data_IF_256526632611
#
_entry.id   IF_256526632611
#
_cell.length_a   1.000
_cell.length_b   1.000
_cell.length_c   1.000
_cell.angle_alpha   90.00
_cell.angle_beta   90.00
_cell.angle_gamma   90.00
#
_symmetry.space_group_name_H-M   'P 1'
#
loop_
_entity.id
_entity.type
_entity.pdbx_description
1 polymer ?
#
# COMPACT_ATOMS: atom_id res chain seq x y z
N UNK A 1 20.89 3.30 21.47
CA UNK A 1 19.93 3.64 20.65
C UNK A 1 18.23 2.43 20.94
N UNK A 2 17.29 3.03 21.77
CA UNK A 2 15.71 2.27 22.20
C UNK A 2 15.32 2.03 20.42
N UNK A 3 15.32 0.36 20.99
CA UNK A 3 14.36 -0.47 20.06
C UNK A 3 13.39 0.14 20.27
N UNK A 4 12.57 1.25 19.16
CA UNK A 4 11.25 2.26 19.27
C UNK A 4 10.59 0.34 19.07
N UNK A 5 9.30 0.13 19.85
CA UNK A 5 8.34 -1.17 20.11
C UNK A 5 7.40 -0.54 19.56
N UNK A 6 6.50 -1.19 17.87
CA UNK A 6 5.91 -0.81 17.12
C UNK A 6 4.41 -2.13 17.71
N UNK A 7 3.74 -1.76 17.37
CA UNK A 7 2.02 -2.43 17.62
C UNK A 7 1.43 -2.22 16.77
N UNK A 8 0.43 -3.22 15.98
CA UNK A 8 -1.01 -3.09 15.42
C UNK A 8 -2.09 -3.51 16.43
N UNK A 9 -2.72 -2.16 16.23
CA UNK A 9 -4.18 -2.67 16.85
C UNK A 9 -4.69 -3.19 15.63
N UNK A 10 -5.96 -4.23 15.72
CA UNK A 10 -6.42 -4.85 14.70
C UNK A 10 -7.87 -4.42 15.37
N UNK A 11 -8.78 -3.83 14.67
CA UNK A 11 -10.73 -3.72 15.02
C UNK A 11 -11.14 -3.89 13.51
N UNK A 12 -12.29 -4.72 13.81
CA UNK A 12 -13.72 -4.86 12.59
C UNK A 12 -13.99 -3.97 12.43
N UNK A 13 -13.67 -4.13 10.61
CA UNK A 13 -14.22 -2.70 9.94
C UNK A 13 -14.85 -3.75 8.34
N UNK A 14 -16.50 -3.37 8.95
CA UNK A 14 -16.98 -4.19 7.23
C UNK A 14 -16.81 -5.64 7.33
N UNK A 15 -16.41 -6.00 5.99
CA UNK A 15 -15.67 -7.62 5.89
C UNK A 15 -14.47 -7.81 6.32
N UNK A 16 -13.71 -6.67 6.96
CA UNK A 16 -11.95 -6.97 6.96
C UNK A 16 -11.96 -6.61 8.23
N UNK A 17 -10.70 -5.93 8.39
CA UNK A 17 -10.02 -5.09 9.36
C UNK A 17 -9.38 -3.64 9.35
N UNK A 18 -9.49 -2.82 10.10
CA UNK A 18 -8.97 -1.81 10.10
C UNK A 18 -7.93 -1.59 11.55
N UNK A 19 -6.39 -1.49 10.87
CA UNK A 19 -5.47 -1.45 11.10
C UNK A 19 -4.97 0.04 11.75
N UNK A 20 -4.57 0.01 13.09
CA UNK A 20 -3.94 0.88 13.64
C UNK A 20 -2.86 1.05 14.34
N UNK A 21 -1.66 1.90 14.09
CA UNK A 21 0.03 1.47 14.19
C UNK A 21 -0.08 2.79 15.44
N UNK A 22 0.43 1.78 16.42
CA UNK A 22 1.07 2.47 17.88
C UNK A 22 2.35 2.38 18.20
N UNK A 23 2.81 3.80 18.62
CA UNK A 23 4.50 3.18 19.68
C UNK A 23 4.39 3.31 21.27
N UNK A 24 5.08 3.20 21.43
CA UNK A 24 5.26 3.67 23.23
C UNK A 24 4.39 4.95 23.89
N UNK A 25 4.87 5.90 22.91
CA UNK A 25 4.19 7.43 23.40
C UNK A 25 3.14 7.65 23.07
N UNK A 26 2.15 6.57 21.98
CA UNK A 26 0.82 6.48 21.59
C UNK A 26 0.60 6.04 19.89
N UNK A 27 -0.85 6.33 19.52
CA UNK A 27 -0.87 6.24 18.54
C UNK A 27 0.45 7.27 17.37
N UNK A 28 0.87 6.59 16.05
CA UNK A 28 1.35 7.07 14.84
C UNK A 28 0.69 8.06 14.17
N UNK A 29 0.84 8.67 13.62
CA UNK A 29 -0.27 9.71 12.35
C UNK A 29 0.42 9.54 11.31
N UNK A 30 -0.20 9.54 10.12
CA UNK A 30 -0.40 9.21 8.63
C UNK A 30 1.34 9.68 8.76
N UNK A 31 2.00 11.00 8.84
CA UNK A 31 3.04 11.29 8.49
C UNK A 31 3.84 11.11 8.96
N UNK A 32 3.51 10.76 10.43
CA UNK A 32 4.71 9.54 11.23
C UNK A 32 4.89 8.28 9.84
N UNK A 33 3.99 7.48 9.95
CA UNK A 33 4.09 5.94 9.45
C UNK A 33 4.88 6.38 8.09
N UNK A 34 4.23 6.68 6.97
CA UNK A 34 5.00 7.51 5.98
C UNK A 34 6.61 7.63 5.92
N UNK A 35 6.66 8.59 7.08
CA UNK A 35 8.19 8.66 7.19
C UNK A 35 9.12 7.46 7.51
N UNK A 36 8.43 6.76 8.48
CA UNK A 36 9.30 5.08 8.67
C UNK A 36 9.28 4.24 7.40
N UNK A 37 7.63 4.19 6.56
CA UNK A 37 8.25 3.68 5.61
C UNK A 37 8.98 4.08 4.80
N UNK A 38 9.55 5.16 4.71
CA UNK A 38 10.45 6.04 3.61
C UNK A 38 12.12 5.72 4.43
N UNK A 39 12.40 6.14 5.55
CA UNK A 39 13.58 5.93 5.79
C UNK A 39 13.62 4.80 7.31
N UNK A 40 12.84 3.56 7.60
CA UNK A 40 13.25 2.86 8.69
C UNK A 40 13.03 1.41 7.80
N UNK A 41 14.03 0.72 7.63
CA UNK A 41 14.23 -0.52 7.25
C UNK A 41 13.66 -1.13 8.17
N UNK A 42 13.51 -1.37 9.26
CA UNK A 42 13.31 -2.32 10.36
C UNK A 42 11.67 -1.82 10.67
N UNK A 43 11.26 -0.55 9.91
CA UNK A 43 9.48 -0.43 10.29
C UNK A 43 8.80 -1.25 9.45
N UNK A 44 9.81 -0.63 7.70
CA UNK A 44 9.15 -1.26 6.50
C UNK A 44 8.79 -2.69 6.51
N UNK A 45 9.70 -3.15 7.08
CA UNK A 45 9.93 -5.11 7.71
C UNK A 45 8.76 -5.02 8.40
N UNK A 46 8.83 -4.69 9.44
CA UNK A 46 7.58 -4.95 10.74
C UNK A 46 6.15 -4.78 10.37
N UNK A 47 5.87 -3.71 9.10
CA UNK A 47 4.84 -3.58 8.80
C UNK A 47 4.34 -4.48 7.71
N UNK A 48 5.19 -4.97 6.92
CA UNK A 48 5.24 -5.93 6.00
C UNK A 48 4.53 -7.48 6.44
N UNK A 49 5.65 -7.81 7.41
CA UNK A 49 5.51 -8.93 8.16
C UNK A 49 3.62 -8.70 9.05
N UNK A 50 3.03 -7.66 9.49
CA UNK A 50 1.82 -7.44 10.39
C UNK A 50 0.65 -7.31 8.69
N UNK A 51 1.29 -7.10 7.88
CA UNK A 51 0.37 -7.18 6.56
C UNK A 51 -0.04 -9.03 6.40
N UNK A 52 1.76 -9.34 6.16
CA UNK A 52 1.45 -10.47 5.70
C UNK A 52 0.37 -11.71 6.93
N UNK A 53 0.60 -11.46 8.03
CA UNK A 53 -0.19 -11.97 8.77
C UNK A 53 -2.08 -12.07 9.07
N UNK A 54 -1.94 -11.12 7.81
CA UNK A 54 -3.68 -11.16 7.70
C UNK A 54 -4.00 -12.46 7.13
N UNK A 55 -5.35 -12.99 7.63
CA UNK A 55 -5.61 -13.89 7.39
C UNK A 55 -6.30 -14.96 5.98
N UNK A 56 -6.74 -13.53 5.37
CA UNK A 56 -7.37 -13.73 3.89
C UNK A 56 -6.00 -14.39 2.69
N UNK A 57 -6.59 -14.91 2.20
CA UNK A 57 -5.14 -15.26 0.85
C UNK A 57 -5.10 -13.81 -0.21
N UNK A 58 -5.81 -13.01 -0.73
CA UNK A 58 -5.90 -11.76 -0.82
C UNK A 58 -6.88 -11.04 -0.47
N UNK A 59 -6.11 -9.41 -0.10
CA UNK A 59 -6.86 -8.29 0.39
C UNK A 59 -6.53 -7.01 -0.44
N UNK A 60 -7.65 -6.02 -0.42
CA UNK A 60 -7.54 -4.77 -0.92
C UNK A 60 -6.81 -3.86 0.56
N UNK A 61 -6.34 -3.00 0.24
CA UNK A 61 -5.36 -2.11 1.08
C UNK A 61 -5.98 -0.89 0.58
N UNK A 62 -6.48 -0.20 2.18
CA UNK A 62 -7.34 1.07 1.46
C UNK A 62 -7.00 2.14 2.49
N UNK A 63 -6.55 3.63 2.23
CA UNK A 63 -6.49 4.27 3.21
C UNK A 63 -8.02 5.44 3.04
N UNK A 64 -8.01 5.96 4.26
CA UNK A 64 -8.64 7.10 4.27
C UNK A 64 -8.66 8.25 3.58
N UNK A 65 -9.57 9.10 2.57
CA UNK A 65 -8.96 10.38 2.16
C UNK A 65 -7.75 10.80 2.87
N UNK A 66 -6.88 11.27 2.14
CA UNK A 66 -5.49 12.34 2.65
C UNK A 66 -5.55 13.41 1.91
N UNK A 67 -5.10 14.84 2.95
CA UNK A 67 -5.14 15.95 2.94
C UNK A 67 -4.02 16.08 3.59
N UNK A 68 -3.38 17.68 3.51
CA UNK A 68 -2.24 17.70 4.29
C UNK A 68 -2.52 18.16 5.73
N UNK A 69 -3.58 18.39 6.22
CA UNK A 69 -4.42 18.20 7.66
C UNK A 69 -4.53 17.02 7.99
N UNK A 70 -4.81 15.85 7.40
CA UNK A 70 -5.01 14.67 7.76
C UNK A 70 -3.56 13.93 8.00
N UNK A 71 -3.26 14.56 7.63
CA UNK A 71 -1.28 13.95 7.47
C UNK A 71 -0.77 13.38 9.11
N UNK A 72 -1.43 14.70 9.99
CA UNK A 72 -1.17 14.42 11.38
C UNK A 72 -2.58 13.83 12.49
N UNK A 73 -3.45 13.05 11.99
CA UNK A 73 -4.53 12.64 11.98
C UNK A 73 -3.72 10.76 12.60
N UNK A 74 -4.47 10.28 13.64
CA UNK A 74 -3.73 9.06 13.41
C UNK A 74 -3.59 7.77 12.87
N UNK A 75 -2.88 7.63 12.10
CA UNK A 75 -2.67 6.60 11.08
C UNK A 75 -4.03 5.09 11.12
N UNK A 76 -4.61 4.92 9.88
CA UNK A 76 -5.72 3.90 10.32
C UNK A 76 -5.63 3.80 8.64
N UNK A 77 -5.77 2.35 8.32
CA UNK A 77 -6.16 1.47 7.27
C UNK A 77 -7.16 0.49 7.26
N UNK A 78 -7.47 -0.02 6.51
CA UNK A 78 -8.40 -1.20 6.35
C UNK A 78 -7.83 -2.17 5.11
N UNK A 79 -8.09 -3.43 5.89
CA UNK A 79 -7.24 -4.32 5.32
C UNK A 79 -8.58 -5.40 4.52
N UNK A 80 -8.93 -5.39 3.67
CA UNK A 80 -10.65 -5.64 2.93
C UNK A 80 -10.02 -7.22 2.77
N UNK A 81 -10.84 -8.65 2.82
CA UNK A 81 -10.59 -9.79 2.18
C UNK A 81 -10.92 -9.61 0.46
N UNK A 82 -10.08 -10.23 -0.47
CA UNK A 82 -10.16 -9.85 -1.94
C UNK A 82 -10.56 -11.11 -2.46
N UNK A 83 -11.00 -12.26 -2.18
CA UNK A 83 -11.43 -13.88 -2.77
C UNK A 83 -11.06 -13.79 -4.34
N UNK A 84 -11.67 -12.66 -4.94
CA UNK A 84 -11.23 -12.73 -6.61
C UNK A 84 -9.98 -12.55 -6.96
N UNK A 85 -8.87 -12.38 -6.40
CA UNK A 85 -7.50 -11.92 -6.64
C UNK A 85 -6.77 -13.28 -6.09
N UNK A 86 -7.62 -14.12 -5.51
CA UNK A 86 -6.27 -15.51 -4.94
C UNK A 86 -5.77 -16.44 -5.71
N UNK A 87 -7.28 -16.35 -7.44
CA UNK A 87 -7.06 -17.15 -8.07
C UNK A 87 -6.42 -16.51 -9.42
N UNK A 88 -6.01 -14.95 -9.39
CA UNK A 88 -5.59 -14.36 -10.35
C UNK A 88 -4.43 -14.69 -11.15
N UNK A 89 -3.88 -14.45 -12.27
CA UNK A 89 -2.70 -14.81 -13.22
C UNK A 89 -1.80 -13.61 -13.58
N UNK A 90 -1.06 -13.34 -12.85
CA UNK A 90 -0.07 -12.42 -12.93
C UNK A 90 -0.24 -11.68 -14.47
N UNK A 91 -0.21 -10.80 -15.04
CA UNK A 91 -0.04 -9.77 -15.61
C UNK A 91 1.10 -8.86 -16.31
N UNK A 92 2.12 -9.64 -15.97
CA UNK A 92 3.28 -8.36 -16.23
C UNK A 92 3.16 -7.40 -17.62
N UNK A 93 2.25 -8.59 -18.50
CA UNK A 93 2.31 -7.51 -19.94
C UNK A 93 1.51 -5.80 -19.79
N UNK A 94 0.99 -6.01 -18.60
CA UNK A 94 0.24 -4.43 -18.64
C UNK A 94 0.93 -3.50 -18.53
N UNK A 95 2.11 -3.51 -17.58
CA UNK A 95 3.25 -2.59 -17.45
C UNK A 95 4.65 -2.59 -18.36
N UNK A 96 4.81 -3.89 -19.04
CA UNK A 96 6.09 -3.81 -19.59
C UNK A 96 6.98 -2.50 -20.27
N UNK A 97 6.67 -2.20 -20.86
CA UNK A 97 6.45 -0.08 -21.40
C UNK A 97 7.58 0.17 -19.77
N UNK A 98 6.94 0.48 -18.81
CA UNK A 98 7.37 0.92 -17.79
C UNK A 98 8.67 0.25 -17.37
N UNK A 99 8.56 -0.85 -17.29
CA UNK A 99 9.31 -2.43 -16.68
C UNK A 99 10.96 -1.79 -17.43
N UNK A 100 11.00 -1.25 -18.49
CA UNK A 100 11.72 -1.29 -19.90
C UNK A 100 13.28 0.00 -19.45
N UNK A 101 12.23 0.91 -18.92
CA UNK A 101 12.92 2.17 -18.56
C UNK A 101 13.73 2.30 -17.15
N UNK A 102 13.76 0.96 -16.63
CA UNK A 102 14.77 0.49 -15.57
C UNK A 102 14.31 0.66 -14.15
N UNK A 103 14.97 0.32 -13.07
CA UNK A 103 14.53 0.09 -11.75
C UNK A 103 14.24 -1.05 -11.20
N UNK A 104 13.70 -0.90 -9.79
CA UNK A 104 13.22 -2.33 -8.86
C UNK A 104 11.65 -1.95 -8.88
N UNK A 105 11.07 -0.79 -8.39
CA UNK A 105 9.58 -0.33 -8.93
C UNK A 105 9.82 1.20 -9.52
N UNK A 106 8.89 1.22 -10.29
CA UNK A 106 8.24 1.78 -11.46
C UNK A 106 7.33 2.90 -10.47
N UNK A 107 7.56 4.54 -10.99
CA UNK A 107 6.48 5.39 -10.93
C UNK A 107 5.85 6.35 -11.47
N UNK A 108 4.59 6.36 -12.13
CA UNK A 108 4.37 6.87 -12.96
C UNK A 108 2.82 7.52 -13.25
N UNK A 109 2.46 8.27 -13.30
CA UNK A 109 0.79 8.88 -14.46
C UNK A 109 0.30 7.82 -14.79
N UNK A 110 -0.71 7.26 -14.45
CA UNK A 110 -1.72 6.51 -15.44
C UNK A 110 -2.33 7.53 -16.76
N UNK A 111 -3.07 6.66 -17.74
CA UNK A 111 -3.04 7.47 -18.81
C UNK A 111 -4.26 8.43 -18.92
N UNK A 112 -5.24 8.25 -17.76
CA UNK A 112 -6.11 9.32 -17.67
C UNK A 112 -5.59 10.72 -16.62
N UNK A 113 -4.20 10.36 -16.12
CA UNK A 113 -3.54 11.66 -15.78
C UNK A 113 -4.27 11.57 -14.25
N UNK A 114 -5.60 10.79 -13.54
CA UNK A 114 -6.20 11.02 -12.35
C UNK A 114 -5.48 10.06 -10.74
N UNK A 115 -4.56 9.30 -11.77
CA UNK A 115 -3.54 8.50 -10.81
C UNK A 115 -2.16 8.35 -10.92
N UNK A 116 -1.97 8.50 -9.30
CA UNK A 116 0.03 8.16 -9.79
C UNK A 116 -0.18 6.55 -9.46
N UNK A 117 0.45 5.83 -10.04
CA UNK A 117 0.90 4.38 -9.95
C UNK A 117 2.06 4.09 -9.24
N UNK A 118 2.01 3.19 -7.91
CA UNK A 118 3.53 2.37 -7.77
C UNK A 118 3.49 1.35 -7.97
N UNK A 119 4.64 0.77 -8.61
CA UNK A 119 4.26 -0.68 -9.41
C UNK A 119 5.78 -1.43 -9.50
N UNK A 120 5.80 -2.73 -8.56
CA UNK A 120 7.21 -3.15 -8.71
C UNK A 120 7.12 -4.34 -9.79
N UNK A 121 8.47 -4.22 -9.93
CA UNK A 121 8.91 -4.56 -11.69
C UNK A 121 9.69 -6.34 -10.95
N UNK A 122 9.32 -7.25 -12.01
CA UNK A 122 9.39 -8.37 -12.18
C UNK A 122 11.32 -9.03 -11.80
N UNK A 123 11.24 -9.15 -10.05
CA UNK A 123 12.51 -9.39 -9.73
C UNK A 123 12.76 -10.75 -9.22
N UNK A 124 11.38 -11.68 -9.21
CA UNK A 124 10.97 -12.89 -8.47
C UNK A 124 10.34 -13.22 -8.90
N UNK A 125 9.50 -14.32 -8.53
CA UNK A 125 8.11 -15.31 -9.39
C UNK A 125 7.38 -14.46 -9.86
N UNK A 126 6.73 -14.83 -10.58
CA UNK A 126 5.52 -13.61 -11.73
C UNK A 126 4.64 -13.70 -9.81
N UNK A 127 4.17 -14.76 -9.50
CA UNK A 127 2.47 -15.30 -9.18
C UNK A 127 3.33 -14.20 -7.40
N UNK A 128 4.85 -14.14 -7.09
CA UNK A 128 4.83 -12.45 -5.90
C UNK A 128 3.83 -11.40 -6.16
N UNK A 129 4.19 -10.75 -8.04
CA UNK A 129 3.26 -10.10 -8.45
C UNK A 129 1.79 -9.96 -8.42
N UNK A 130 1.30 -10.91 -8.23
CA UNK A 130 -0.49 -10.66 -8.90
C UNK A 130 -0.98 -9.51 -7.89
N UNK A 131 -1.06 -9.81 -7.00
CA UNK A 131 -1.16 -8.68 -5.63
C UNK A 131 -0.55 -8.63 -4.22
N UNK A 132 -0.96 -7.75 -3.26
CA UNK A 132 -0.09 -7.34 -2.30
C UNK A 132 0.03 -8.09 -1.59
N UNK A 133 -0.80 -9.37 -1.09
CA UNK A 133 -0.60 -9.94 -0.01
C UNK A 133 0.49 -11.42 -0.88
N UNK A 134 0.53 -11.55 -1.82
CA UNK A 134 1.01 -12.31 -2.54
C UNK A 134 2.49 -11.76 -2.35
N UNK A 135 2.37 -10.30 -2.39
CA UNK A 135 3.72 -9.72 -2.43
C UNK A 135 4.56 -9.84 -1.22
N UNK A 136 3.77 -9.17 -0.23
CA UNK A 136 4.31 -8.84 1.18
C UNK A 136 4.84 -10.40 1.63
N UNK A 137 4.18 -11.50 1.12
CA UNK A 137 4.18 -12.85 1.57
C UNK A 137 5.81 -13.17 1.44
N UNK A 138 6.32 -12.95 -0.13
CA UNK A 138 6.85 -14.03 -1.16
C UNK A 138 7.54 -12.99 -2.11
N UNK A 139 7.98 -11.96 -1.89
CA UNK A 139 8.49 -11.05 -2.68
C UNK A 139 10.14 -10.80 -1.37
N UNK A 140 11.21 -10.39 -2.16
CA UNK A 140 12.50 -10.39 -1.67
C UNK A 140 12.21 -9.40 -0.88
N UNK A 141 12.50 -9.28 0.26
CA UNK A 141 12.66 -7.98 1.32
C UNK A 141 13.25 -6.95 0.86
N UNK A 142 14.50 -7.18 0.10
CA UNK A 142 15.24 -5.36 -0.41
C UNK A 142 14.23 -4.83 -1.65
N UNK A 143 13.19 -5.39 -2.06
CA UNK A 143 11.96 -4.92 -2.61
C UNK A 143 10.86 -4.34 -2.40
N UNK A 144 10.24 -5.47 -1.14
CA UNK A 144 8.79 -4.79 -0.61
C UNK A 144 9.58 -3.58 0.45
N UNK A 145 10.64 -3.21 0.52
CA UNK A 145 11.36 -2.00 1.22
C UNK A 145 11.69 -1.26 0.60
N UNK A 146 12.02 -1.26 -0.83
CA UNK A 146 11.87 -0.09 -2.41
C UNK A 146 10.54 0.29 -2.80
N UNK A 147 9.29 -0.99 -2.27
CA UNK A 147 8.15 -0.32 -2.82
C UNK A 147 7.50 0.30 -1.99
N UNK A 148 7.54 -0.18 -0.10
CA UNK A 148 7.08 1.11 0.61
C UNK A 148 8.02 2.13 0.82
N UNK A 149 9.43 2.00 0.22
CA UNK A 149 9.73 3.80 0.03
C UNK A 149 9.24 5.02 -0.69
N UNK A 150 8.77 3.77 -1.83
CA UNK A 150 8.58 4.70 -3.19
C UNK A 150 7.22 4.99 -3.25
N UNK A 151 6.09 4.45 -2.40
CA UNK A 151 4.68 4.20 -2.00
C UNK A 151 4.54 5.75 -0.90
N UNK A 152 5.35 5.89 -0.36
CA UNK A 152 5.63 6.69 1.00
C UNK A 152 5.88 8.37 0.07
N UNK A 153 7.08 8.15 -0.84
CA UNK A 153 7.39 9.15 -1.09
C UNK A 153 6.71 10.00 -1.74
N UNK A 154 6.03 8.92 -2.79
CA UNK A 154 4.56 9.73 -4.12
C UNK A 154 3.58 9.52 -3.20
N UNK A 155 3.70 9.54 -2.08
CA UNK A 155 2.42 9.76 -1.22
C UNK A 155 2.56 11.03 -0.82
N UNK A 156 3.68 11.19 0.12
CA UNK A 156 3.96 12.77 0.69
C UNK A 156 4.35 13.87 -0.65
N UNK A 157 4.81 13.49 -2.01
CA UNK A 157 5.10 14.44 -2.91
C UNK A 157 3.67 14.77 -3.41
N UNK A 158 2.39 13.99 -3.30
CA UNK A 158 1.07 14.12 -4.49
C UNK A 158 0.05 14.46 -3.40
N UNK A 159 0.41 14.65 -1.51
CA UNK A 159 -0.85 15.27 -1.20
C UNK A 159 -0.42 16.68 -0.50
N UNK A 160 -2.05 17.35 -1.05
CA UNK A 160 -1.79 18.77 -0.65
C UNK A 160 -3.13 19.08 -0.13
N UNK A 161 -3.74 20.16 -0.32
CA UNK A 161 -5.51 20.55 0.00
C UNK A 161 -6.54 19.66 0.11
N UNK A 162 -6.62 19.40 -1.47
CA UNK A 162 -7.54 18.19 -2.16
C UNK A 162 -7.02 17.05 -1.66
N UNK A 163 -8.55 16.25 -1.01
CA UNK A 163 -7.96 15.06 -0.55
C UNK A 163 -7.16 13.81 -2.41
N UNK A 164 -6.27 12.67 -1.53
CA UNK A 164 -6.06 11.59 -2.60
C UNK A 164 -6.29 10.18 -2.00
N UNK A 165 -6.32 9.08 -2.52
CA UNK A 165 -6.99 8.34 -2.14
C UNK A 165 -5.98 6.98 -2.27
N UNK A 166 -5.00 6.34 -1.19
CA UNK A 166 -4.11 5.66 -1.22
C UNK A 166 -4.34 4.05 -1.09
N UNK A 167 -4.93 3.40 -2.17
CA UNK A 167 -4.82 2.20 -2.13
C UNK A 167 -4.59 0.97 -3.16
N UNK A 168 -4.53 -0.32 -3.01
CA UNK A 168 -4.54 -0.87 -3.70
C UNK A 168 -5.74 -1.86 -4.35
N UNK A 169 -6.07 -1.99 -5.68
CA UNK A 169 -7.57 -2.75 -5.79
C UNK A 169 -6.95 -3.85 -6.93
N UNK A 170 -6.27 -3.75 -8.03
CA UNK A 170 -6.09 -5.11 -8.46
C UNK A 170 -6.65 -5.71 -9.21
N UNK A 171 -8.52 -5.47 -9.47
CA UNK A 171 -8.73 -6.40 -10.14
C UNK A 171 -9.01 -6.26 -11.85
N UNK A 172 -8.53 -5.44 -12.40
CA UNK A 172 -8.55 -4.83 -13.67
C UNK A 172 -6.95 -5.44 -14.73
N UNK A 173 -6.47 -5.68 -13.72
CA UNK A 173 -5.03 -5.65 -13.86
C UNK A 173 -4.27 -6.33 -13.36
N UNK A 174 -4.20 -7.90 -13.66
CA UNK A 174 -3.31 -8.70 -12.55
C UNK A 174 -1.85 -8.41 -11.84
N UNK A 175 -1.92 -7.57 -11.58
CA UNK A 175 -0.61 -6.80 -11.45
C UNK A 175 -0.32 -5.92 -10.45
N UNK A 176 0.76 -6.23 -9.08
CA UNK A 176 0.57 -5.29 -7.53
C UNK A 176 0.91 -3.71 -8.57
N UNK A 177 -0.28 -2.93 -8.04
CA UNK A 177 0.30 -1.61 -8.30
C UNK A 177 -0.89 -0.56 -7.08
N UNK A 178 0.02 -0.30 -6.68
CA UNK A 178 -0.42 0.85 -5.62
C UNK A 178 -0.74 2.40 -6.53
N UNK A 179 -1.98 2.57 -5.81
CA UNK A 179 -2.58 3.90 -6.41
C UNK A 179 -2.53 5.02 -5.49
N UNK A 180 -2.57 6.26 -6.22
CA UNK A 180 -2.91 7.37 -5.46
C UNK A 180 -3.77 8.65 -6.69
N UNK A 181 -5.09 7.57 -6.22
CA UNK A 181 -6.01 8.49 -7.14
C UNK A 181 -6.00 9.64 -6.64
N UNK A 182 -6.93 10.93 -7.59
CA UNK A 182 -8.14 11.99 -7.41
C UNK A 182 -8.77 11.66 -7.11
N UNK A 183 -9.54 10.39 -6.73
CA UNK A 183 -11.17 10.06 -6.67
C UNK A 183 -10.84 8.80 -5.75
N UNK A 184 -12.38 8.23 -5.33
CA UNK A 184 -12.33 6.96 -4.97
C UNK A 184 -12.76 5.89 -5.80
N UNK A 185 -12.27 5.68 -6.64
CA UNK A 185 -12.84 4.83 -7.81
C UNK A 185 -13.26 3.58 -7.52
N UNK A 186 -11.73 2.80 -6.89
CA UNK A 186 -12.01 1.68 -6.76
C UNK A 186 -12.14 0.77 -5.12
N UNK A 187 -12.29 1.89 -4.50
CA UNK A 187 -12.74 1.57 -2.99
C UNK A 187 -13.15 0.64 -2.61
N UNK A 188 -13.44 0.00 -2.06
CA UNK A 188 -14.33 -1.40 -1.36
C UNK A 188 -14.95 -0.41 0.37
N UNK A 189 -14.25 0.09 0.63
CA UNK A 189 -14.97 0.61 1.79
C UNK A 189 -15.59 1.66 1.78
N UNK A 190 -17.04 1.99 1.64
CA UNK A 190 -17.85 2.90 2.00
C UNK A 190 -17.69 4.62 2.61
N UNK A 191 -17.41 4.34 4.06
CA UNK A 191 -16.84 5.21 4.91
C UNK A 191 -15.77 5.96 4.15
N UNK A 192 -14.57 5.81 3.13
CA UNK A 192 -13.99 6.20 2.75
C UNK A 192 -13.56 6.76 1.16
N UNK A 193 -15.10 6.56 0.69
CA UNK A 193 -15.35 7.31 -0.44
C UNK A 193 -16.48 8.46 -0.67
N UNK A 194 -15.64 9.25 0.45
CA UNK A 194 -16.34 11.02 0.73
C UNK A 194 -15.30 11.87 -0.01
#
# INVERSE_FOLDING_TARGET
MSDTTWTLRREPAGQGERYRVDAEAGPLSFRRVFELLESSDAFALWYTERLASASSGAFFWEHPPLTLSSLDDPYEVVVLPAAALERARPDAAAFAEHFERGGEIVVFDNLGGDATLVVPAPRAQPQCYTHLAAFVRAAPAAQVRALWRAVASATIAAIGDRPRWLSTAGLGVFWLHVRLDSRPKYYRHDPYRR
#
